data_IF_185151641425
#
_entry.id   IF_185151641425
#
_cell.length_a   1.000
_cell.length_b   1.000
_cell.length_c   1.000
_cell.angle_alpha   90.00
_cell.angle_beta   90.00
_cell.angle_gamma   90.00
#
_symmetry.space_group_name_H-M   'P 1'
#
loop_
_entity.id
_entity.type
_entity.pdbx_description
1 polymer ?
#
# COMPACT_ATOMS: atom_id res chain seq x y z
N UNK A 1 -13.88 -3.39 12.88
CA UNK A 1 -13.41 -2.36 12.30
C UNK A 1 -12.75 -2.54 11.50
N UNK A 2 -12.83 -1.24 10.43
CA UNK A 2 -12.32 -1.12 8.73
C UNK A 2 -10.88 -0.43 8.82
N UNK A 3 -9.95 -0.49 9.13
CA UNK A 3 -8.52 0.15 9.29
C UNK A 3 -8.31 0.69 7.71
N UNK A 4 -8.70 2.21 7.68
CA UNK A 4 -7.93 2.41 6.39
C UNK A 4 -6.64 2.90 6.04
N UNK A 5 -6.58 2.11 5.22
CA UNK A 5 -4.77 2.30 5.04
C UNK A 5 -4.74 3.35 3.72
N UNK A 6 -4.14 4.46 3.98
CA UNK A 6 -4.23 5.94 3.52
C UNK A 6 -2.67 5.63 3.18
N UNK A 7 -2.56 5.66 1.66
CA UNK A 7 -1.61 5.62 0.62
C UNK A 7 -0.19 6.87 1.23
N UNK A 8 0.99 6.71 1.75
CA UNK A 8 1.18 7.88 2.11
C UNK A 8 1.56 8.81 0.72
N UNK A 9 2.36 10.25 1.00
CA UNK A 9 2.64 10.38 -0.10
C UNK A 9 4.47 9.63 -0.75
N UNK A 10 4.08 8.90 -1.85
CA UNK A 10 5.40 8.09 -2.35
C UNK A 10 6.54 8.78 -2.75
N UNK A 11 6.68 10.38 -2.50
CA UNK A 11 7.71 11.01 -3.13
C UNK A 11 7.61 12.12 -3.83
N UNK A 12 7.68 13.44 -3.64
CA UNK A 12 7.42 14.48 -4.31
C UNK A 12 6.88 14.69 -5.86
N UNK A 13 7.10 13.69 -6.55
CA UNK A 13 6.87 13.72 -8.17
C UNK A 13 6.07 11.93 -7.86
N UNK A 14 5.75 11.42 -6.93
CA UNK A 14 4.68 10.12 -7.74
C UNK A 14 3.47 10.55 -7.08
N UNK A 15 3.08 10.83 -8.54
CA UNK A 15 1.27 11.09 -9.13
C UNK A 15 0.26 9.57 -8.55
N UNK A 16 0.76 8.75 -9.31
CA UNK A 16 -0.02 7.69 -9.34
C UNK A 16 1.40 6.05 -8.65
N UNK A 17 0.57 4.99 -8.17
CA UNK A 17 0.94 4.04 -7.81
C UNK A 17 0.42 2.75 -8.21
N UNK A 18 0.58 2.21 -9.05
CA UNK A 18 0.07 1.21 -9.74
C UNK A 18 0.22 0.04 -8.17
N UNK A 19 -0.67 -0.76 -8.13
CA UNK A 19 -0.48 -1.99 -6.57
C UNK A 19 -0.70 -3.18 -7.71
N UNK A 20 0.81 -3.28 -7.34
CA UNK A 20 1.22 -4.86 -7.89
C UNK A 20 0.22 -5.90 -7.36
N UNK A 21 0.61 -5.88 -6.18
CA UNK A 21 -0.32 -6.79 -5.54
C UNK A 21 -0.52 -6.84 -3.90
N UNK A 22 -2.07 -7.20 -3.30
CA UNK A 22 -2.42 -7.50 -2.05
C UNK A 22 -1.95 -8.60 -1.69
N UNK A 23 -0.90 -8.22 -0.61
CA UNK A 23 -0.33 -9.21 0.43
C UNK A 23 -1.13 -9.87 1.03
N UNK A 24 -2.18 -8.67 1.79
CA UNK A 24 -2.88 -8.37 2.99
C UNK A 24 -4.75 -8.64 2.30
N UNK A 25 -5.63 -9.46 2.46
CA UNK A 25 -7.13 -9.58 2.33
C UNK A 25 -7.94 -8.68 3.48
N UNK A 26 -9.14 -8.09 2.86
CA UNK A 26 -9.91 -7.51 3.45
C UNK A 26 -10.51 -8.93 4.68
N UNK A 27 -10.10 -8.13 6.18
CA UNK A 27 -10.17 -8.87 7.12
C UNK A 27 -9.32 -9.62 7.86
N UNK A 28 -7.90 -10.03 7.67
CA UNK A 28 -7.00 -10.15 7.77
C UNK A 28 -6.18 -9.28 8.70
N UNK A 29 -5.80 -10.20 9.96
CA UNK A 29 -5.39 -8.87 10.83
C UNK A 29 -3.67 -8.43 10.45
N UNK A 30 -3.58 -7.64 10.36
CA UNK A 30 -2.70 -6.83 10.73
C UNK A 30 -1.55 -7.11 12.08
N UNK A 31 0.01 -7.37 11.51
CA UNK A 31 0.96 -7.40 12.47
C UNK A 31 1.61 -6.08 12.20
N UNK A 32 2.45 -5.54 13.16
CA UNK A 32 3.63 -4.83 13.32
C UNK A 32 4.98 -5.57 12.26
N UNK A 33 5.60 -4.92 11.46
CA UNK A 33 6.33 -5.41 10.16
C UNK A 33 5.73 -6.13 9.56
N UNK A 34 4.57 -6.32 9.15
CA UNK A 34 4.21 -7.10 7.82
C UNK A 34 3.58 -6.42 7.05
N UNK A 35 4.14 -6.71 5.31
CA UNK A 35 3.80 -6.47 4.07
C UNK A 35 2.40 -6.22 3.96
N UNK A 36 1.41 -5.26 3.40
CA UNK A 36 -0.03 -5.03 3.41
C UNK A 36 0.07 -5.49 2.32
N UNK A 37 0.64 -4.47 1.11
CA UNK A 37 0.48 -4.50 -0.53
C UNK A 37 1.82 -3.98 -0.83
N UNK A 38 2.06 -4.50 -2.28
CA UNK A 38 2.70 -3.96 -2.65
C UNK A 38 2.57 -3.10 -3.97
N UNK A 39 3.14 -1.94 -4.33
CA UNK A 39 2.87 -0.89 -4.99
C UNK A 39 4.02 -0.42 -5.77
N UNK A 40 3.95 -0.82 -6.89
CA UNK A 40 5.34 -0.16 -7.90
C UNK A 40 4.69 1.25 -8.32
N UNK A 41 5.75 2.34 -7.88
CA UNK A 41 5.33 3.61 -8.42
C UNK A 41 6.61 3.49 -9.62
N UNK A 42 5.55 3.69 -10.82
CA UNK A 42 6.75 4.26 -11.86
C UNK A 42 7.35 5.67 -11.47
N UNK A 43 8.65 5.93 -11.75
CA UNK A 43 9.29 7.50 -11.19
C UNK A 43 9.49 8.12 -12.81
N UNK A 44 8.48 9.25 -13.46
CA UNK A 44 9.50 10.16 -14.76
C UNK A 44 10.50 10.58 -14.68
#
# INVERSE_FOLDING_TARGET
>A
MSLTVTMPQLGETVTEGTILKWSKKPGDTIREDEVLLEISTDKV
#
